data_IF_921016781401
#
_entry.id   IF_921016781401
#
_cell.length_a   1.000
_cell.length_b   1.000
_cell.length_c   1.000
_cell.angle_alpha   90.00
_cell.angle_beta   90.00
_cell.angle_gamma   90.00
#
_symmetry.space_group_name_H-M   'P 1'
#
loop_
_entity.id
_entity.type
_entity.pdbx_description
1 polymer ?
#
# COMPACT_ATOMS: atom_id res chain seq x y z
N UNK A 1 0.20 6.79 23.65
CA UNK A 1 -0.11 6.45 22.19
C UNK A 1 -1.09 7.59 21.39
N UNK A 2 -0.52 7.25 19.93
CA UNK A 2 -1.26 8.52 18.80
C UNK A 2 -2.70 7.97 18.43
N UNK A 3 -3.91 8.86 18.87
CA UNK A 3 -4.78 8.45 18.21
C UNK A 3 -4.77 8.18 17.01
N UNK A 4 -4.25 8.31 15.92
CA UNK A 4 -3.91 8.08 14.60
C UNK A 4 -3.02 6.71 13.90
N UNK A 5 -1.96 6.42 15.16
CA UNK A 5 -1.29 5.38 14.78
C UNK A 5 -0.73 4.59 15.71
N UNK A 6 -1.77 4.79 17.13
CA UNK A 6 -1.26 3.80 17.88
C UNK A 6 -0.46 4.05 18.99
N UNK A 7 0.77 2.87 18.97
CA UNK A 7 2.07 2.98 19.06
C UNK A 7 3.41 2.65 18.06
N UNK A 8 2.62 2.16 16.72
CA UNK A 8 2.80 1.74 15.77
C UNK A 8 4.10 3.11 14.66
N UNK A 9 3.68 4.59 14.77
CA UNK A 9 4.48 5.88 14.34
C UNK A 9 4.54 5.52 12.99
N UNK A 10 3.38 4.35 12.28
CA UNK A 10 3.87 4.50 11.09
C UNK A 10 1.87 3.90 10.48
N UNK A 11 1.71 4.62 9.45
CA UNK A 11 0.48 4.46 8.65
C UNK A 11 0.73 3.90 7.50
N UNK A 12 -0.52 3.01 7.08
CA UNK A 12 -0.69 2.34 5.70
C UNK A 12 -0.57 3.68 4.77
N UNK A 13 -0.53 2.50 3.37
CA UNK A 13 -0.88 4.46 2.39
C UNK A 13 -1.79 3.65 2.50
N UNK A 14 -3.19 4.40 2.21
CA UNK A 14 -4.28 4.64 1.55
C UNK A 14 -4.69 4.05 0.15
N UNK A 15 -4.08 4.99 -0.64
CA UNK A 15 -3.55 4.12 -2.08
C UNK A 15 -3.19 2.89 -2.76
N UNK A 16 -2.44 2.53 -1.42
CA UNK A 16 -2.14 1.19 -2.19
C UNK A 16 -1.67 -0.14 -0.73
N UNK A 17 -2.97 0.45 0.13
CA UNK A 17 -3.46 -0.24 1.03
C UNK A 17 -2.18 -1.12 1.84
N UNK A 18 -0.89 -0.78 1.93
CA UNK A 18 -0.04 -1.10 2.51
C UNK A 18 1.26 -2.01 1.84
N UNK A 19 1.20 -2.12 0.49
CA UNK A 19 1.68 -2.79 -0.30
C UNK A 19 2.82 -1.95 -1.62
N UNK A 20 2.87 -0.65 -1.17
CA UNK A 20 3.69 0.22 -1.97
C UNK A 20 3.27 -0.26 -3.89
N UNK A 21 2.53 -0.91 -4.09
CA UNK A 21 2.22 -0.67 -5.46
C UNK A 21 1.08 -0.88 -5.45
N UNK A 22 0.49 0.12 -6.87
CA UNK A 22 -0.67 -0.26 -7.43
C UNK A 22 -0.52 -0.65 -9.03
N UNK A 23 -2.07 -1.22 -9.13
CA UNK A 23 -2.20 -2.49 -10.35
C UNK A 23 -2.47 -1.00 -11.42
N UNK A 24 -1.22 -0.68 -12.50
CA UNK A 24 -1.71 -0.29 -13.85
C UNK A 24 -3.02 -0.90 -14.81
N UNK A 25 -3.52 -0.06 -14.92
CA UNK A 25 -5.43 0.26 -15.29
C UNK A 25 -6.01 0.36 -14.37
N UNK A 26 -6.98 1.44 -14.34
CA UNK A 26 -7.48 2.27 -13.44
C UNK A 26 -8.22 1.60 -12.57
N UNK A 27 -8.80 2.23 -11.50
CA UNK A 27 -9.75 2.34 -10.59
C UNK A 27 -10.18 1.23 -10.30
N UNK A 28 -10.65 0.63 -8.86
CA UNK A 28 -11.42 -0.40 -8.75
C UNK A 28 -11.27 -2.02 -9.00
N UNK A 29 -10.46 -2.69 -8.28
CA UNK A 29 -10.98 -4.04 -8.14
C UNK A 29 -9.42 -4.58 -7.39
N UNK A 30 -9.57 -4.92 -6.29
CA UNK A 30 -8.37 -5.74 -5.62
C UNK A 30 -9.10 -6.49 -4.76
N UNK A 31 -9.47 -7.64 -5.55
CA UNK A 31 -9.94 -8.88 -5.27
C UNK A 31 -8.58 -9.16 -4.78
N UNK A 32 -8.68 -9.48 -3.55
CA UNK A 32 -7.02 -9.92 -3.01
C UNK A 32 -6.84 -11.71 -3.36
N UNK A 33 -7.86 -11.90 -4.34
CA UNK A 33 -7.62 -13.31 -4.58
C UNK A 33 -6.62 -13.32 -5.60
N UNK A 34 -6.88 -12.64 -6.33
CA UNK A 34 -5.56 -12.59 -7.58
C UNK A 34 -3.99 -12.44 -7.20
N UNK A 35 -3.56 -12.06 -6.11
CA UNK A 35 -2.26 -11.84 -5.67
C UNK A 35 -2.07 -13.54 -5.27
N UNK A 36 -3.02 -13.76 -4.90
CA UNK A 36 -2.62 -15.70 -4.68
C UNK A 36 -2.76 -16.50 -5.61
N UNK A 37 -3.54 -15.90 -6.75
CA UNK A 37 -3.55 -16.83 -7.50
C UNK A 37 -2.34 -16.68 -8.79
N UNK A 38 -2.02 -15.18 -8.36
CA UNK A 38 -0.90 -15.09 -9.52
C UNK A 38 0.77 -15.94 -8.68
N UNK A 39 0.81 -16.19 -7.72
CA UNK A 39 1.68 -17.61 -6.89
C UNK A 39 1.26 -18.42 -7.42
N UNK A 40 0.48 -19.50 -8.07
CA UNK A 40 -0.53 -20.21 -8.77
C UNK A 40 -0.31 -20.13 -9.86
N UNK A 41 0.80 -19.53 -11.03
CA UNK A 41 1.16 -20.02 -12.05
C UNK A 41 0.33 -19.72 -13.41
N UNK A 42 -0.26 -18.65 -13.51
CA UNK A 42 -1.23 -17.89 -14.55
C UNK A 42 -0.72 -16.77 -14.68
N UNK A 43 -0.25 -16.71 -16.06
CA UNK A 43 0.32 -15.66 -16.69
C UNK A 43 -0.94 -14.53 -17.39
N UNK A 44 -1.04 -13.71 -15.96
CA UNK A 44 -1.67 -12.42 -16.47
C UNK A 44 -0.67 -11.32 -15.84
N UNK A 45 -0.29 -10.95 -17.02
CA UNK A 45 0.93 -9.72 -17.04
C UNK A 45 0.71 -8.35 -16.09
N UNK A 46 -0.67 -8.46 -15.16
CA UNK A 46 -1.10 -7.01 -14.51
C UNK A 46 0.43 -6.31 -14.13
N UNK A 47 0.74 -5.81 -15.45
CA UNK A 47 1.78 -4.59 -14.73
C UNK A 47 1.49 -3.91 -13.59
N UNK A 48 2.12 -3.64 -12.55
CA UNK A 48 2.14 -3.34 -11.09
C UNK A 48 3.08 -1.78 -11.57
N UNK A 49 2.67 -0.72 -10.82
CA UNK A 49 3.23 0.57 -11.29
C UNK A 49 3.96 0.63 -9.58
N UNK A 50 4.80 1.34 -9.22
CA UNK A 50 4.96 1.48 -7.90
C UNK A 50 3.78 3.35 -7.50
N UNK A 51 3.66 2.96 -6.26
CA UNK A 51 2.51 3.72 -5.73
C UNK A 51 3.39 5.47 -5.64
N UNK A 52 3.02 6.19 -6.28
CA UNK A 52 3.48 7.42 -6.55
C UNK A 52 3.20 8.06 -5.11
N UNK A 53 2.19 7.76 -4.26
CA UNK A 53 1.29 8.90 -2.89
C UNK A 53 2.40 7.93 -2.06
N UNK A 54 3.05 7.11 -1.77
CA UNK A 54 3.73 6.45 -0.57
C UNK A 54 5.48 6.20 -1.60
N UNK A 55 6.06 6.85 -2.52
CA UNK A 55 6.79 6.37 -3.37
C UNK A 55 7.41 4.69 -3.18
N UNK A 56 6.33 3.76 -3.38
CA UNK A 56 6.68 2.29 -3.08
C UNK A 56 6.97 1.76 -1.73
N UNK A 57 6.51 2.75 -0.73
CA UNK A 57 7.40 2.38 0.41
C UNK A 57 5.86 1.44 1.20
N UNK A 58 4.92 1.49 0.67
CA UNK A 58 3.62 1.25 1.33
C UNK A 58 2.87 1.70 2.34
N UNK A 59 3.86 2.64 3.50
CA UNK A 59 3.67 3.47 4.49
C UNK A 59 4.03 4.95 4.30
N UNK A 60 3.39 5.48 5.52
CA UNK A 60 4.26 7.04 5.74
C UNK A 60 3.97 6.85 7.50
N UNK A 61 5.46 8.06 7.78
CA UNK A 61 5.78 8.37 9.07
C UNK A 61 4.29 8.55 9.43
N UNK A 62 3.91 8.41 11.02
CA UNK A 62 2.66 9.21 11.43
C UNK A 62 3.05 10.61 11.73
N UNK A 63 2.34 11.70 10.99
CA UNK A 63 2.80 13.05 10.75
C UNK A 63 2.51 13.72 12.38
N UNK A 64 1.84 13.06 12.98
CA UNK A 64 1.32 13.34 14.55
C UNK A 64 2.54 12.89 15.16
N UNK A 65 2.85 11.89 15.58
CA UNK A 65 4.66 11.86 16.46
C UNK A 65 5.85 12.07 15.22
N UNK A 66 5.94 12.56 14.36
CA UNK A 66 7.15 13.14 13.19
C UNK A 66 7.48 14.19 13.90
N UNK A 67 6.60 14.73 14.34
CA UNK A 67 6.74 16.44 14.42
C UNK A 67 6.61 16.53 16.11
N UNK A 68 7.21 15.49 16.86
CA UNK A 68 8.04 15.30 18.21
C UNK A 68 9.55 15.30 17.95
N UNK A 69 9.60 16.81 17.54
CA UNK A 69 11.31 17.03 17.85
C UNK A 69 10.92 18.39 18.88
#
# INVERSE_FOLDING_TARGET
>A
MCKRCGDLRMIACSGCKGTGLVKEGGALSFNFIDDMYESLGGDSTVKTIRCSKCQARGRFCCPDCSKVQ
#
